data_IF_102658673592
#
_entry.id   IF_102658673592
#
_cell.length_a   1.000
_cell.length_b   1.000
_cell.length_c   1.000
_cell.angle_alpha   90.00
_cell.angle_beta   90.00
_cell.angle_gamma   90.00
#
_symmetry.space_group_name_H-M   'P 1'
#
loop_
_entity.id
_entity.type
_entity.pdbx_description
1 polymer ?
#
# COMPACT_ATOMS: atom_id res chain seq x y z
N UNK A 1 -61.69 5.71 54.31
CA UNK A 1 -61.48 5.79 52.48
C UNK A 1 -60.93 6.79 52.11
N UNK A 2 -59.94 7.45 52.05
CA UNK A 2 -59.51 8.41 51.32
C UNK A 2 -57.97 8.49 51.50
N UNK A 3 -57.36 7.77 50.70
CA UNK A 3 -56.06 7.89 49.54
C UNK A 3 -55.57 6.74 48.65
N UNK A 4 -56.43 6.87 47.69
CA UNK A 4 -55.56 6.51 46.37
C UNK A 4 -55.49 7.84 45.43
N UNK A 5 -55.21 8.56 45.12
CA UNK A 5 -55.30 9.88 43.81
C UNK A 5 -54.05 10.28 43.90
N UNK A 6 -52.90 9.79 43.84
CA UNK A 6 -51.80 10.63 43.54
C UNK A 6 -50.53 9.79 42.90
N UNK A 7 -50.79 8.75 41.98
CA UNK A 7 -49.86 7.98 41.42
C UNK A 7 -50.04 7.82 39.66
N UNK A 8 -50.54 8.92 38.94
CA UNK A 8 -50.46 8.84 37.45
C UNK A 8 -50.34 10.08 36.76
N UNK A 9 -49.26 10.28 36.82
CA UNK A 9 -48.57 11.85 36.39
C UNK A 9 -46.92 11.80 36.02
N UNK A 10 -46.26 10.59 35.90
CA UNK A 10 -44.90 10.76 35.59
C UNK A 10 -44.33 9.79 34.64
N UNK A 11 -45.12 9.41 33.95
CA UNK A 11 -44.76 8.15 32.72
C UNK A 11 -45.25 8.84 31.47
N UNK A 12 -44.55 9.69 30.45
CA UNK A 12 -44.77 10.10 29.52
C UNK A 12 -43.98 11.56 29.31
N UNK A 13 -42.97 11.07 29.31
CA UNK A 13 -41.72 11.67 28.24
C UNK A 13 -40.01 10.90 28.00
N UNK A 14 -40.18 9.77 27.68
CA UNK A 14 -38.61 9.18 27.51
C UNK A 14 -38.73 7.88 26.09
N UNK A 15 -39.40 8.24 25.07
CA UNK A 15 -39.53 7.59 23.85
C UNK A 15 -39.22 8.61 22.54
N UNK A 16 -38.45 9.38 22.40
CA UNK A 16 -38.03 10.17 21.44
C UNK A 16 -36.92 10.50 20.85
N UNK A 17 -35.94 9.31 21.29
CA UNK A 17 -34.71 9.55 21.04
C UNK A 17 -33.83 8.65 20.16
N UNK A 18 -34.37 7.64 19.39
CA UNK A 18 -33.64 6.47 18.98
C UNK A 18 -33.82 6.16 17.47
N UNK A 19 -34.47 6.80 16.55
CA UNK A 19 -34.44 6.64 15.49
C UNK A 19 -34.45 7.37 14.39
N UNK A 20 -33.06 7.97 14.71
CA UNK A 20 -32.27 9.07 13.99
C UNK A 20 -30.62 8.72 13.41
N UNK A 21 -30.28 7.73 14.04
CA UNK A 21 -28.82 7.17 14.39
C UNK A 21 -28.51 6.10 12.78
N UNK A 22 -29.40 5.69 12.40
CA UNK A 22 -29.14 4.75 11.34
C UNK A 22 -28.68 5.62 9.69
N UNK A 23 -29.59 6.75 9.38
CA UNK A 23 -29.03 7.21 8.18
C UNK A 23 -28.17 8.33 7.96
N UNK A 24 -27.89 8.67 9.46
CA UNK A 24 -26.83 10.32 9.55
C UNK A 24 -25.37 8.87 9.42
N UNK A 25 -25.09 8.08 10.02
CA UNK A 25 -24.28 7.18 10.34
C UNK A 25 -23.72 6.41 8.18
N UNK A 26 -24.84 5.93 7.72
CA UNK A 26 -24.97 5.74 6.42
C UNK A 26 -24.12 6.90 5.60
N UNK A 27 -25.12 7.63 5.75
CA UNK A 27 -24.27 9.33 4.45
C UNK A 27 -23.19 9.76 5.11
N UNK A 28 -22.23 9.43 6.22
CA UNK A 28 -21.02 9.35 6.64
C UNK A 28 -19.87 9.09 6.17
N UNK A 29 -20.20 7.69 5.57
CA UNK A 29 -19.75 6.53 6.10
C UNK A 29 -19.32 6.28 3.91
N UNK A 30 -20.58 6.45 3.49
CA UNK A 30 -20.49 6.90 2.07
C UNK A 30 -19.80 8.45 1.72
N UNK A 31 -20.18 9.53 2.46
CA UNK A 31 -19.60 10.73 2.42
C UNK A 31 -17.88 10.54 2.49
N UNK A 32 -17.20 9.66 3.42
CA UNK A 32 -16.15 9.28 3.44
C UNK A 32 -14.93 8.94 2.35
N UNK A 33 -15.99 7.55 2.38
CA UNK A 33 -15.36 6.92 0.88
C UNK A 33 -15.09 8.02 -0.69
N UNK A 34 -16.07 8.40 -0.47
CA UNK A 34 -16.36 9.68 -1.85
C UNK A 34 -15.01 10.71 -1.64
N UNK A 35 -15.26 11.39 -0.72
CA UNK A 35 -14.20 12.12 0.13
C UNK A 35 -12.34 11.70 -0.46
N UNK A 36 -12.29 10.36 -0.61
CA UNK A 36 -10.55 9.69 -0.63
C UNK A 36 -11.01 9.87 -1.81
N UNK A 37 -11.97 9.30 -2.69
CA UNK A 37 -12.24 9.13 -3.94
C UNK A 37 -11.41 10.37 -4.80
N UNK A 38 -12.16 11.28 -4.15
CA UNK A 38 -12.06 12.87 -4.82
C UNK A 38 -10.71 13.41 -4.41
N UNK A 39 -9.94 13.20 -3.37
CA UNK A 39 -8.69 13.80 -2.70
C UNK A 39 -9.32 14.93 -2.06
N UNK A 40 -10.69 15.04 -1.07
CA UNK A 40 -11.11 16.56 -0.54
C UNK A 40 -11.11 15.90 0.59
N UNK A 41 -9.65 16.74 1.22
CA UNK A 41 -9.43 16.65 2.50
C UNK A 41 -10.13 17.44 3.46
N UNK A 42 -10.63 18.45 2.64
CA UNK A 42 -12.02 19.26 4.07
C UNK A 42 -13.05 18.46 4.32
N UNK A 43 -13.67 17.66 3.21
CA UNK A 43 -14.75 16.54 3.83
C UNK A 43 -13.80 15.89 5.02
N UNK A 44 -13.09 14.81 4.74
CA UNK A 44 -12.13 14.12 5.99
C UNK A 44 -11.92 14.60 7.21
N UNK A 45 -11.60 16.50 6.99
CA UNK A 45 -11.80 16.71 8.27
C UNK A 45 -12.59 16.89 8.67
N UNK A 46 -13.89 17.56 8.07
CA UNK A 46 -15.23 17.70 8.89
C UNK A 46 -15.48 16.12 9.70
N UNK A 47 -15.47 15.07 8.43
CA UNK A 47 -16.02 13.77 9.64
C UNK A 47 -15.35 13.06 10.54
N UNK A 48 -13.54 13.64 10.57
CA UNK A 48 -12.95 13.53 11.74
C UNK A 48 -13.46 14.42 12.95
N UNK A 49 -13.54 15.72 12.40
CA UNK A 49 -13.95 16.38 13.76
C UNK A 49 -15.09 16.41 14.41
N UNK A 50 -15.99 15.33 13.68
CA UNK A 50 -17.74 14.86 14.65
C UNK A 50 -17.26 13.59 14.73
N UNK A 51 -16.05 12.96 15.12
CA UNK A 51 -15.69 11.53 15.14
C UNK A 51 -15.66 10.82 14.58
N UNK A 52 -16.19 10.48 13.33
CA UNK A 52 -15.76 9.98 12.07
C UNK A 52 -14.06 9.00 12.42
N UNK A 53 -14.30 7.82 12.25
CA UNK A 53 -13.02 6.93 12.80
C UNK A 53 -12.71 6.46 11.12
N UNK A 54 -11.04 7.43 10.98
CA UNK A 54 -10.42 7.33 9.86
C UNK A 54 -10.14 6.03 9.81
N UNK A 55 -9.51 4.90 10.52
CA UNK A 55 -9.52 3.86 10.76
C UNK A 55 -10.62 2.68 10.04
N UNK A 56 -12.07 3.59 9.54
CA UNK A 56 -12.68 2.77 8.77
C UNK A 56 -12.48 1.81 7.44
N UNK A 57 -12.86 0.94 7.60
CA UNK A 57 -12.60 0.47 6.71
C UNK A 57 -13.67 0.20 5.43
N UNK A 58 -14.44 0.11 4.16
CA UNK A 58 -14.82 -0.07 2.94
C UNK A 58 -15.85 -1.60 3.26
N UNK A 59 -16.95 -1.84 2.42
CA UNK A 59 -17.41 -2.84 1.97
C UNK A 59 -16.57 -4.05 1.73
N UNK A 60 -15.24 -3.86 1.13
CA UNK A 60 -14.44 -4.43 0.83
C UNK A 60 -13.34 -4.87 1.99
N UNK A 61 -13.22 -4.23 3.01
CA UNK A 61 -12.40 -4.04 3.83
C UNK A 61 -10.79 -3.99 3.49
N UNK A 62 -10.77 -2.64 2.57
CA UNK A 62 -9.97 -1.71 2.42
C UNK A 62 -10.25 -0.78 2.98
N UNK A 63 -9.10 -0.43 3.58
CA UNK A 63 -8.71 0.84 4.82
C UNK A 63 -8.25 2.06 3.61
N UNK A 64 -8.98 2.94 4.87
CA UNK A 64 -8.97 4.25 3.85
C UNK A 64 -7.54 5.18 3.25
N UNK A 65 -6.61 4.94 4.52
CA UNK A 65 -4.78 4.95 3.68
C UNK A 65 -4.74 4.11 2.72
N UNK A 66 -4.79 2.95 2.79
CA UNK A 66 -4.86 1.88 1.51
C UNK A 66 -5.46 2.53 0.21
N UNK A 67 -6.92 2.99 0.44
CA UNK A 67 -7.46 3.51 -0.98
C UNK A 67 -6.90 4.97 -0.80
N UNK A 68 -6.51 5.89 -0.22
CA UNK A 68 -5.87 6.93 -0.27
C UNK A 68 -4.50 6.66 -1.84
N UNK A 69 -3.93 5.66 -1.12
CA UNK A 69 -2.47 5.34 -1.86
C UNK A 69 -3.09 4.74 -3.20
N UNK A 70 -4.16 3.67 -3.38
CA UNK A 70 -4.17 3.18 -4.59
C UNK A 70 -4.90 4.36 -5.38
N UNK A 71 -5.84 5.00 -4.93
CA UNK A 71 -6.38 5.82 -5.70
C UNK A 71 -5.61 6.95 -6.29
N UNK A 72 -4.77 7.32 -5.32
CA UNK A 72 -3.65 8.61 -5.82
C UNK A 72 -3.87 9.63 -5.30
N UNK A 73 -5.11 9.49 -4.01
CA UNK A 73 -5.64 10.87 -3.37
C UNK A 73 -4.18 11.52 -2.44
N UNK A 74 -3.20 12.01 -2.93
CA UNK A 74 -2.29 12.34 -2.52
C UNK A 74 -2.54 13.27 -0.85
N UNK A 75 -3.19 14.13 -1.31
CA UNK A 75 -3.72 15.23 -0.17
C UNK A 75 -4.76 14.32 1.21
N UNK A 76 -5.45 13.15 0.31
CA UNK A 76 -5.74 13.33 1.83
C UNK A 76 -4.94 12.11 2.70
N UNK A 77 -4.44 11.15 1.45
CA UNK A 77 -3.10 10.04 1.94
C UNK A 77 -2.00 10.86 2.93
N UNK A 78 -1.61 12.27 2.56
CA UNK A 78 -1.10 13.08 3.30
C UNK A 78 -1.60 13.35 4.81
N UNK A 79 -2.64 14.42 4.65
CA UNK A 79 -3.66 14.31 5.93
C UNK A 79 -4.05 13.09 6.98
N UNK A 80 -4.18 11.81 6.55
CA UNK A 80 -4.28 10.42 7.14
C UNK A 80 -3.08 10.29 7.75
N UNK A 81 -1.74 10.89 7.07
CA UNK A 81 -0.31 10.12 7.94
C UNK A 81 0.24 11.21 8.79
N UNK A 82 -1.01 12.53 8.79
CA UNK A 82 -0.86 13.08 9.92
C UNK A 82 -1.64 12.87 11.17
N UNK A 83 -2.12 12.12 10.74
CA UNK A 83 -3.40 11.64 12.42
C UNK A 83 -2.36 10.31 13.04
N UNK A 84 -2.05 10.49 14.27
CA UNK A 84 -1.35 9.80 15.15
C UNK A 84 -2.29 8.08 15.12
N UNK A 85 -3.23 8.22 15.19
CA UNK A 85 -4.36 7.42 15.27
C UNK A 85 -4.53 6.28 14.21
N UNK A 86 -4.08 7.11 13.18
CA UNK A 86 -4.45 6.76 12.05
C UNK A 86 -3.36 5.11 11.67
N UNK A 87 -4.17 3.80 11.82
CA UNK A 87 -2.72 2.66 11.10
C UNK A 87 -2.16 2.81 9.88
N UNK A 88 -0.75 2.63 9.82
CA UNK A 88 -0.18 2.25 8.71
C UNK A 88 0.15 1.04 7.88
N UNK A 89 -0.59 0.40 8.84
CA UNK A 89 0.57 -1.22 8.55
C UNK A 89 -0.82 -2.24 8.55
N UNK A 90 -2.12 -1.69 7.99
CA UNK A 90 -3.05 -2.50 7.61
C UNK A 90 -3.37 -2.74 6.46
N UNK A 91 -3.69 -4.19 6.56
CA UNK A 91 -4.08 -4.78 5.05
C UNK A 91 -5.32 -5.01 4.40
N UNK A 92 -5.22 -5.12 3.33
CA UNK A 92 -6.39 -5.42 2.63
C UNK A 92 -6.84 -6.71 2.93
N UNK A 93 -7.65 -7.88 2.78
CA UNK A 93 -7.66 -9.22 2.45
C UNK A 93 -7.07 -9.76 1.42
N UNK A 94 -7.06 -9.05 0.69
CA UNK A 94 -5.35 -9.30 -0.63
C UNK A 94 -4.11 -9.27 0.03
N UNK A 95 -4.05 -9.21 1.38
CA UNK A 95 -2.47 -8.75 1.91
C UNK A 95 -2.17 -7.91 1.42
N UNK A 96 -2.38 -6.97 0.77
CA UNK A 96 -1.82 -5.49 0.03
C UNK A 96 -1.82 -4.20 1.44
N UNK A 97 -0.64 -3.75 1.76
CA UNK A 97 -0.96 -2.53 2.59
C UNK A 97 -0.29 -1.35 1.64
N UNK A 98 -1.04 0.02 2.53
CA UNK A 98 -0.55 0.97 2.22
C UNK A 98 0.95 1.63 1.21
N UNK A 99 2.06 0.57 1.92
CA UNK A 99 3.30 1.19 1.69
C UNK A 99 3.61 0.32 -0.08
N UNK A 100 2.79 -0.63 0.10
CA UNK A 100 3.38 -1.39 -1.84
C UNK A 100 2.06 -0.44 -2.56
N UNK A 101 1.41 0.44 -1.94
CA UNK A 101 0.48 1.18 -3.21
C UNK A 101 1.45 2.46 -3.68
N UNK A 102 1.80 2.77 -2.20
CA UNK A 102 3.35 4.09 -2.33
C UNK A 102 3.98 3.71 -3.43
N UNK A 103 4.85 3.04 -3.10
CA UNK A 103 5.61 1.59 -3.80
C UNK A 103 5.11 1.37 -5.79
N UNK A 104 4.25 1.06 -5.20
CA UNK A 104 3.32 1.36 -7.16
C UNK A 104 3.40 2.49 -7.97
N UNK A 105 2.87 3.06 -6.90
CA UNK A 105 2.82 5.01 -7.45
C UNK A 105 3.73 5.66 -7.62
N UNK A 106 4.95 4.94 -7.19
CA UNK A 106 6.31 6.09 -7.26
C UNK A 106 5.80 7.40 -6.06
N UNK A 107 5.37 7.49 -5.47
CA UNK A 107 5.22 8.20 -4.17
C UNK A 107 6.20 8.13 -3.19
N UNK A 108 7.17 8.62 -3.51
CA UNK A 108 8.08 8.63 -2.64
C UNK A 108 8.21 9.16 -1.57
N UNK A 109 7.80 10.85 -0.98
CA UNK A 109 7.41 10.98 0.14
C UNK A 109 6.68 10.62 0.89
N UNK A 110 5.39 9.81 0.06
CA UNK A 110 4.30 8.79 1.31
C UNK A 110 4.97 7.75 1.68
N UNK A 111 5.90 7.55 0.59
CA UNK A 111 6.52 6.40 1.32
C UNK A 111 7.48 6.51 2.27
N UNK A 112 8.08 7.22 2.44
CA UNK A 112 8.89 7.57 3.35
C UNK A 112 8.32 7.62 4.67
N UNK A 113 7.14 9.01 4.46
CA UNK A 113 6.19 8.59 5.75
C UNK A 113 5.66 7.78 6.00
N UNK A 114 5.43 7.00 5.40
CA UNK A 114 4.86 5.21 5.95
C UNK A 114 5.89 4.53 6.66
N UNK A 115 7.22 4.69 5.84
CA UNK A 115 8.31 3.89 7.00
C UNK A 115 8.63 4.60 8.42
N UNK A 116 8.93 5.42 7.99
CA UNK A 116 8.82 6.37 9.50
C UNK A 116 7.74 6.08 11.09
N UNK A 117 6.61 6.35 10.47
CA UNK A 117 6.03 5.11 11.00
C UNK A 117 5.57 4.05 11.20
N UNK A 118 6.91 3.08 11.12
CA UNK A 118 6.81 1.91 11.25
C UNK A 118 5.70 0.95 10.25
N UNK A 119 5.89 1.26 9.11
CA UNK A 119 5.01 0.09 8.18
C UNK A 119 5.94 -0.27 7.89
N UNK A 120 5.56 -1.68 7.51
CA UNK A 120 6.31 -3.02 7.13
C UNK A 120 7.24 -3.19 5.67
N UNK A 121 8.67 -2.75 6.02
CA UNK A 121 9.21 -2.93 4.56
C UNK A 121 9.27 -4.33 3.87
N UNK A 122 9.23 -5.00 4.91
CA UNK A 122 9.07 -6.72 4.29
C UNK A 122 8.31 -7.44 5.32
N UNK A 123 7.83 -8.64 4.30
CA UNK A 123 6.71 -9.73 4.93
C UNK A 123 6.72 -10.75 3.83
N UNK A 124 6.55 -11.89 4.24
CA UNK A 124 5.83 -12.78 3.17
C UNK A 124 5.26 -12.87 1.88
N UNK A 125 5.71 -13.32 0.93
CA UNK A 125 4.93 -13.15 -0.33
C UNK A 125 5.29 -12.22 -0.84
N UNK A 126 4.15 -11.19 -1.51
CA UNK A 126 4.45 -9.79 -2.16
C UNK A 126 5.00 -8.82 -1.32
N UNK A 127 5.93 -8.00 -1.22
CA UNK A 127 6.73 -7.17 -0.70
C UNK A 127 6.96 -6.17 -1.22
N UNK A 128 6.57 -4.54 -0.84
CA UNK A 128 6.65 -3.29 -1.21
C UNK A 128 7.77 -3.03 -2.34
N UNK A 129 9.22 -3.85 -2.05
CA UNK A 129 9.75 -4.25 -3.49
C UNK A 129 9.46 -4.69 -4.78
N UNK A 130 8.57 -5.82 -4.33
CA UNK A 130 8.03 -6.14 -5.51
C UNK A 130 7.31 -4.83 -6.62
N UNK A 131 6.63 -4.09 -5.76
CA UNK A 131 5.70 -2.88 -6.37
C UNK A 131 6.51 -1.90 -7.10
N UNK A 132 7.61 -1.40 -6.20
CA UNK A 132 8.50 -0.54 -6.67
C UNK A 132 9.34 -0.84 -7.94
N UNK A 133 9.73 -2.19 -8.32
CA UNK A 133 10.24 -2.76 -8.89
C UNK A 133 9.16 -2.91 -10.77
N UNK A 134 7.73 -2.71 -10.51
CA UNK A 134 7.41 -3.30 -11.61
C UNK A 134 7.12 -1.52 -11.80
N UNK A 135 7.22 -0.15 -11.28
CA UNK A 135 6.96 0.61 -11.59
C UNK A 135 8.11 1.17 -12.93
N UNK A 136 7.80 1.99 -14.15
CA UNK A 136 8.72 2.43 -15.57
C UNK A 136 8.76 3.89 -14.76
N UNK A 137 8.48 4.65 -13.79
CA UNK A 137 8.50 6.21 -13.85
C UNK A 137 9.77 6.66 -13.31
N UNK A 138 10.32 7.87 -13.72
CA UNK A 138 11.59 8.28 -13.48
C UNK A 138 11.56 8.10 -11.70
N UNK A 139 10.66 7.74 -11.09
CA UNK A 139 10.62 8.10 -9.60
C UNK A 139 11.05 6.43 -9.12
N UNK A 140 10.63 5.51 -9.69
CA UNK A 140 10.89 4.27 -9.41
C UNK A 140 12.67 3.88 -8.81
N UNK A 141 13.44 4.48 -9.65
CA UNK A 141 15.22 4.58 -9.12
C UNK A 141 15.25 4.91 -7.29
N UNK A 142 14.12 6.24 -7.38
CA UNK A 142 14.77 6.47 -6.10
C UNK A 142 13.97 5.49 -4.99
N UNK A 143 12.55 5.06 -5.46
CA UNK A 143 11.79 4.38 -4.52
C UNK A 143 12.24 3.05 -4.14
N UNK A 144 13.17 2.12 -5.01
CA UNK A 144 13.77 1.03 -5.05
C UNK A 144 14.95 1.50 -3.85
N UNK A 145 15.57 2.34 -4.21
CA UNK A 145 17.06 2.68 -3.01
C UNK A 145 16.44 2.99 -1.52
N UNK A 146 15.37 3.60 -1.44
CA UNK A 146 14.57 4.26 -0.13
C UNK A 146 14.09 2.99 0.13
N UNK A 147 13.49 1.60 -0.60
CA UNK A 147 13.06 0.17 0.14
C UNK A 147 14.57 -0.21 0.72
N UNK A 148 15.85 -0.44 -0.08
CA UNK A 148 16.63 -0.99 0.26
C UNK A 148 17.56 -0.55 1.30
N UNK A 149 17.31 0.74 1.51
CA UNK A 149 18.35 1.64 2.34
C UNK A 149 17.52 1.12 3.68
N UNK A 150 16.11 0.82 3.30
CA UNK A 150 15.50 0.32 4.83
C UNK A 150 15.12 -1.43 4.99
N UNK A 151 16.36 -1.67 4.55
CA UNK A 151 16.28 -3.16 4.64
C UNK A 151 15.54 -4.12 3.73
N UNK A 152 14.81 -3.37 3.07
CA UNK A 152 13.94 -4.81 2.10
C UNK A 152 15.03 -5.70 1.35
N UNK A 153 14.72 -6.62 1.64
CA UNK A 153 15.27 -8.18 1.34
C UNK A 153 15.05 -8.08 -0.27
N UNK A 154 16.13 -8.17 -1.03
CA UNK A 154 16.34 -7.44 -2.27
C UNK A 154 15.57 -8.95 -3.07
N UNK A 155 16.22 -9.83 -2.57
CA UNK A 155 15.68 -11.12 -3.40
C UNK A 155 14.63 -11.81 -2.24
N UNK A 156 13.46 -11.13 -2.40
CA UNK A 156 12.32 -11.21 -1.53
C UNK A 156 10.97 -12.21 -2.73
N UNK A 157 11.05 -13.43 -2.22
CA UNK A 157 10.26 -14.59 -2.69
C UNK A 157 8.04 -13.88 -3.13
N UNK A 158 7.77 -13.73 -3.72
CA UNK A 158 6.19 -14.00 -3.47
C UNK A 158 5.80 -15.42 -3.30
N UNK A 159 4.45 -15.42 -3.55
CA UNK A 159 4.06 -17.01 -3.27
C UNK A 159 4.27 -18.23 -4.38
N UNK A 160 4.51 -17.67 -5.45
CA UNK A 160 5.78 -18.28 -6.68
C UNK A 160 6.90 -18.25 -6.68
N UNK A 161 7.74 -17.73 -5.89
CA UNK A 161 9.63 -17.85 -6.04
C UNK A 161 9.22 -16.80 -7.43
N UNK A 162 8.27 -15.14 -7.34
CA UNK A 162 9.00 -14.28 -8.25
C UNK A 162 9.88 -13.50 -7.31
N UNK A 163 11.10 -12.90 -7.86
CA UNK A 163 11.59 -11.98 -7.06
C UNK A 163 11.40 -10.78 -8.00
N UNK A 164 11.85 -9.29 -7.13
CA UNK A 164 11.86 -7.85 -7.15
C UNK A 164 12.48 -8.14 -8.69
N UNK A 165 13.76 -8.68 -8.40
CA UNK A 165 14.46 -8.36 -10.23
C UNK A 165 13.61 -8.89 -11.28
N UNK A 166 12.76 -10.23 -11.72
CA UNK A 166 12.23 -10.76 -12.33
C UNK A 166 10.91 -9.72 -12.31
N UNK A 167 10.60 -9.13 -11.75
CA UNK A 167 9.33 -7.94 -11.77
C UNK A 167 9.99 -6.98 -12.74
N UNK A 168 10.90 -6.40 -12.05
CA UNK A 168 11.58 -5.19 -12.83
C UNK A 168 11.55 -5.55 -14.15
N UNK A 169 12.27 -7.07 -14.61
CA UNK A 169 12.59 -7.38 -15.88
C UNK A 169 11.71 -7.60 -16.73
N UNK A 170 10.32 -7.47 -16.19
CA UNK A 170 9.03 -7.60 -16.77
C UNK A 170 8.49 -6.09 -17.20
N UNK A 171 8.71 -5.49 -16.27
CA UNK A 171 7.63 -4.38 -16.06
C UNK A 171 8.26 -2.92 -15.69
N UNK A 172 9.72 -3.35 -15.14
CA UNK A 172 10.49 -2.13 -14.85
C UNK A 172 11.33 -1.30 -15.17
N UNK A 173 11.63 -0.28 -15.44
CA UNK A 173 12.88 0.63 -16.04
C UNK A 173 14.34 -0.31 -16.20
N UNK A 174 15.05 -0.33 -17.54
CA UNK A 174 16.51 -0.38 -17.32
C UNK A 174 17.14 -0.09 -15.96
N UNK A 175 17.20 1.10 -15.20
CA UNK A 175 17.78 1.57 -14.45
C UNK A 175 17.05 0.95 -13.17
N UNK A 176 16.03 0.07 -13.01
CA UNK A 176 15.69 -0.15 -11.75
C UNK A 176 16.27 -1.43 -11.61
N UNK A 177 16.81 -1.86 -13.25
CA UNK A 177 16.91 -3.19 -13.50
C UNK A 177 18.67 -3.01 -12.72
N UNK A 178 19.17 -2.31 -13.10
CA UNK A 178 20.46 -1.99 -12.75
C UNK A 178 20.97 -2.14 -11.01
N UNK A 179 20.25 -1.29 -11.03
CA UNK A 179 20.22 -0.99 -9.22
C UNK A 179 19.62 -2.04 -8.83
N UNK A 180 19.11 -3.06 -9.05
CA UNK A 180 18.59 -4.10 -8.43
C UNK A 180 20.10 -5.24 -8.08
N UNK A 181 20.56 -5.23 -9.63
CA UNK A 181 22.31 -6.23 -9.74
C UNK A 181 23.08 -5.33 -9.52
N UNK A 182 23.35 -4.01 -8.84
CA UNK A 182 23.91 -3.28 -7.84
C UNK A 182 24.15 -3.87 -6.97
N UNK A 183 23.29 -3.97 -6.33
CA UNK A 183 22.74 -3.67 -4.75
C UNK A 183 22.72 -5.16 -4.53
N UNK A 184 22.55 -6.20 -5.00
CA UNK A 184 23.16 -7.62 -5.25
C UNK A 184 22.26 -8.79 -5.25
N UNK A 185 21.24 -7.92 -6.23
CA UNK A 185 19.77 -9.65 -6.41
C UNK A 185 20.64 -10.09 -7.19
N UNK A 186 20.28 -11.45 -7.52
CA UNK A 186 20.85 -12.51 -7.77
C UNK A 186 19.95 -13.19 -9.02
N UNK A 187 20.16 -12.37 -10.09
CA UNK A 187 19.85 -12.94 -11.69
C UNK A 187 19.45 -14.01 -11.84
N UNK A 188 20.05 -15.25 -11.26
CA UNK A 188 20.21 -16.55 -11.64
C UNK A 188 19.67 -17.31 -10.49
N UNK A 189 18.44 -16.64 -9.79
CA UNK A 189 17.59 -17.43 -8.84
C UNK A 189 16.10 -17.51 -10.03
N UNK A 190 15.38 -19.14 -9.71
CA UNK A 190 14.30 -19.05 -10.46
C UNK A 190 12.81 -19.19 -9.53
N UNK A 191 12.00 -18.92 -10.33
CA UNK A 191 10.18 -19.16 -9.54
C UNK A 191 9.95 -20.72 -10.25
N UNK A 192 8.76 -20.57 -9.27
CA UNK A 192 8.40 -22.40 -9.22
C UNK A 192 8.36 -22.68 -10.68
N UNK A 193 8.07 -22.02 -11.51
CA UNK A 193 7.94 -22.37 -13.06
C UNK A 193 9.31 -22.63 -13.83
N UNK A 194 10.65 -22.10 -13.14
CA UNK A 194 12.09 -22.53 -13.25
C UNK A 194 12.55 -21.56 -14.05
N UNK A 195 11.90 -20.23 -14.23
CA UNK A 195 12.14 -19.04 -14.71
C UNK A 195 12.74 -18.24 -14.01
N UNK A 196 13.91 -17.36 -14.90
CA UNK A 196 15.19 -16.29 -13.87
C UNK A 196 14.49 -15.07 -14.47
N UNK A 197 15.33 -14.31 -14.12
CA UNK A 197 14.65 -12.98 -14.80
C UNK A 197 15.11 -12.53 -15.61
N UNK A 198 15.91 -13.07 -16.57
CA UNK A 198 16.13 -12.80 -18.20
C UNK A 198 14.91 -13.80 -18.86
N UNK A 199 14.51 -14.57 -18.44
CA UNK A 199 13.01 -15.26 -18.96
C UNK A 199 11.84 -14.29 -18.79
N UNK A 200 11.89 -13.52 -18.36
CA UNK A 200 10.22 -12.39 -17.56
C UNK A 200 11.08 -11.53 -18.69
N UNK A 201 12.29 -10.43 -18.84
CA UNK A 201 12.60 -9.87 -19.64
C UNK A 201 12.18 -9.92 -21.67
N UNK A 202 12.61 -11.46 -22.00
CA UNK A 202 12.15 -12.00 -23.04
C UNK A 202 11.27 -12.42 -23.65
N UNK A 203 10.44 -12.79 -22.40
CA UNK A 203 8.58 -12.90 -22.52
C UNK A 203 7.80 -11.66 -22.48
N UNK A 204 8.29 -10.76 -22.03
CA UNK A 204 8.04 -9.09 -22.61
C UNK A 204 8.72 -8.51 -23.35
N UNK A 205 9.50 -9.52 -24.23
CA UNK A 205 10.44 -8.59 -25.61
C UNK A 205 11.02 -7.56 -25.41
N UNK A 206 11.86 -7.28 -24.34
CA UNK A 206 12.59 -6.40 -23.52
C UNK A 206 14.35 -7.14 -23.91
N UNK A 207 14.57 -7.06 -25.20
CA UNK A 207 15.79 -7.30 -25.37
C UNK A 207 16.91 -6.52 -24.65
N UNK A 208 16.49 -5.28 -24.69
CA UNK A 208 17.86 -4.21 -24.05
C UNK A 208 18.15 -4.79 -22.36
N UNK A 209 16.97 -5.19 -21.72
CA UNK A 209 16.78 -5.53 -20.19
C UNK A 209 17.46 -6.97 -20.15
N UNK A 210 16.90 -7.97 -21.15
CA UNK A 210 17.64 -8.91 -21.37
C UNK A 210 19.27 -9.29 -21.89
N UNK A 211 19.96 -7.99 -22.50
CA UNK A 211 21.36 -8.28 -22.14
C UNK A 211 21.97 -7.26 -21.21
N UNK A 212 21.43 -6.50 -20.23
CA UNK A 212 21.59 -5.72 -19.13
C UNK A 212 22.14 -6.82 -18.62
N UNK A 213 21.00 -8.12 -17.90
CA UNK A 213 21.13 -9.17 -16.94
C UNK A 213 22.10 -10.18 -17.21
N UNK A 214 22.27 -10.62 -19.34
CA UNK A 214 23.36 -11.25 -19.31
C UNK A 214 24.45 -10.41 -18.84
N UNK A 215 24.94 -9.58 -20.05
CA UNK A 215 26.20 -8.70 -19.38
C UNK A 215 26.68 -8.72 -17.98
N UNK A 216 25.52 -8.27 -17.16
CA UNK A 216 26.10 -8.29 -15.65
C UNK A 216 26.69 -10.12 -15.22
N UNK A 217 25.61 -10.79 -15.29
CA UNK A 217 25.96 -12.17 -15.07
C UNK A 217 27.48 -12.77 -16.05
N UNK A 218 27.73 -12.37 -17.06
CA UNK A 218 29.17 -13.09 -17.47
C UNK A 218 30.12 -11.84 -16.98
N UNK A 219 29.99 -10.86 -16.52
CA UNK A 219 31.08 -9.79 -15.47
C UNK A 219 31.18 -10.36 -14.23
N UNK A 220 30.15 -11.17 -13.68
CA UNK A 220 30.11 -11.92 -12.65
C UNK A 220 31.40 -13.33 -12.74
N UNK A 221 30.75 -13.97 -13.45
CA UNK A 221 31.47 -15.32 -14.12
C UNK A 221 33.19 -14.88 -13.91
N UNK A 222 33.33 -13.98 -14.86
CA UNK A 222 34.64 -13.73 -15.50
C UNK A 222 35.42 -13.09 -14.05
N UNK A 223 34.97 -12.69 -12.83
CA UNK A 223 35.65 -12.38 -11.72
C UNK A 223 35.84 -13.12 -10.43
N UNK A 224 34.85 -13.84 -11.21
CA UNK A 224 34.61 -15.45 -9.78
C UNK A 224 33.92 -14.74 -8.37
N UNK A 225 33.54 -13.50 -8.64
CA UNK A 225 32.92 -12.74 -7.46
C UNK A 225 30.89 -12.98 -7.58
N UNK A 226 30.61 -14.06 -6.93
CA UNK A 226 29.13 -13.85 -6.51
C UNK A 226 28.71 -13.51 -5.08
#
# INVERSE_FOLDING_TARGET
>A
MKKLKKWFAAIGFFCIAVALAPSAWASSFDDFFSAIKNDDVAEIQRLAQRGFDLNTVNRRGEHALFLAMRDDAVRVAGYLLDQPQVQVEIRTPNDESPLMMAALKGRLALAARLIEREAEVNKPGWAPLHYAATDASAQAPAMVRLLLEHHAYIDAESPNGTTPLMMAAHYGSPSVVKILLEEGADPLLKNQQGLAAIDFANRANRAEIAEIIAAFVRAKQATGRW
#
